data_IF_272167022171
#
_entry.id   IF_272167022171
#
_cell.length_a   1.000
_cell.length_b   1.000
_cell.length_c   1.000
_cell.angle_alpha   90.00
_cell.angle_beta   90.00
_cell.angle_gamma   90.00
#
_symmetry.space_group_name_H-M   'P 1'
#
loop_
_entity.id
_entity.type
_entity.pdbx_description
1 polymer ?
2 non-polymer ?
3 non-polymer ?
4 water ?
#
# COMPACT_ATOMS: atom_id res chain seq x y z
N UNK A 20 -20.72 -1.31 3.37
CA UNK A 20 -19.23 -1.18 3.17
C UNK A 20 -18.88 -0.09 2.15
N UNK A 21 -17.62 0.25 2.14
CA UNK A 21 -17.23 1.38 1.42
C UNK A 21 -17.13 1.08 -0.09
N UNK A 22 -17.14 2.12 -0.87
CA UNK A 22 -16.96 2.01 -2.31
C UNK A 22 -15.76 2.75 -2.81
N UNK A 23 -15.30 2.40 -4.01
CA UNK A 23 -14.14 3.00 -4.57
C UNK A 23 -14.56 3.78 -5.78
N UNK A 24 -14.09 5.03 -5.82
CA UNK A 24 -14.27 5.90 -6.95
C UNK A 24 -12.93 6.28 -7.57
N UNK A 25 -12.96 6.73 -8.82
CA UNK A 25 -11.77 7.28 -9.42
C UNK A 25 -11.31 8.50 -8.68
N UNK A 26 -10.03 8.52 -8.34
CA UNK A 26 -9.48 9.59 -7.57
C UNK A 26 -9.52 10.92 -8.31
N UNK A 27 -9.35 10.86 -9.64
CA UNK A 27 -9.30 12.07 -10.46
C UNK A 27 -10.63 12.71 -10.72
N UNK A 28 -11.70 11.97 -10.71
CA UNK A 28 -12.96 12.58 -11.11
C UNK A 28 -14.17 12.11 -10.36
N UNK A 29 -14.07 11.04 -9.57
CA UNK A 29 -15.19 10.61 -8.82
C UNK A 29 -16.09 9.56 -9.38
N UNK A 30 -15.79 9.12 -10.61
CA UNK A 30 -16.52 8.02 -11.21
C UNK A 30 -16.58 6.80 -10.29
N UNK A 31 -17.75 6.21 -10.12
CA UNK A 31 -17.90 5.03 -9.36
C UNK A 31 -17.23 3.85 -10.08
N UNK A 32 -16.43 3.08 -9.35
CA UNK A 32 -15.60 2.04 -9.99
C UNK A 32 -15.84 0.65 -9.36
N UNK A 33 -15.69 0.55 -8.04
CA UNK A 33 -15.86 -0.73 -7.41
C UNK A 33 -16.25 -0.61 -5.95
N UNK A 34 -16.29 -1.73 -5.26
CA UNK A 34 -16.76 -1.78 -3.90
C UNK A 34 -15.88 -2.65 -3.06
N UNK A 35 -15.77 -2.31 -1.78
CA UNK A 35 -14.96 -3.15 -0.88
C UNK A 35 -15.51 -4.60 -0.81
N UNK A 36 -16.85 -4.77 -0.88
CA UNK A 36 -17.49 -6.09 -0.91
C UNK A 36 -17.01 -6.97 -2.10
N UNK A 37 -16.47 -6.34 -3.13
CA UNK A 37 -16.04 -7.06 -4.34
C UNK A 37 -14.54 -7.29 -4.40
N UNK A 38 -13.83 -7.08 -3.30
CA UNK A 38 -12.40 -7.50 -3.24
C UNK A 38 -12.29 -9.00 -3.44
N UNK A 39 -11.20 -9.41 -4.07
CA UNK A 39 -10.96 -10.81 -4.41
C UNK A 39 -9.55 -11.24 -3.99
N UNK A 40 -9.47 -12.16 -3.03
CA UNK A 40 -8.15 -12.63 -2.63
C UNK A 40 -7.50 -13.64 -3.66
N UNK A 41 -6.81 -13.12 -4.68
CA UNK A 41 -6.04 -13.94 -5.68
C UNK A 41 -4.74 -14.45 -5.09
N UNK A 42 -4.56 -15.78 -5.09
CA UNK A 42 -3.36 -16.39 -4.54
C UNK A 42 -3.24 -16.12 -3.05
N UNK A 43 -4.38 -15.93 -2.37
CA UNK A 43 -4.44 -15.72 -0.94
C UNK A 43 -4.52 -14.27 -0.46
N UNK A 44 -4.42 -13.28 -1.33
CA UNK A 44 -4.35 -11.88 -0.87
C UNK A 44 -4.98 -11.00 -1.89
N UNK A 45 -5.76 -9.98 -1.50
CA UNK A 45 -6.30 -9.12 -2.51
C UNK A 45 -5.26 -8.13 -3.01
N UNK A 46 -4.20 -7.91 -2.26
CA UNK A 46 -3.18 -6.93 -2.65
C UNK A 46 -1.95 -7.63 -3.23
N UNK A 47 -1.51 -7.20 -4.41
CA UNK A 47 -0.24 -7.67 -5.04
C UNK A 47 0.63 -6.45 -5.38
N UNK A 48 1.87 -6.43 -4.92
CA UNK A 48 2.77 -5.31 -5.29
C UNK A 48 3.73 -5.79 -6.42
N UNK A 49 3.64 -5.12 -7.58
CA UNK A 49 4.15 -5.64 -8.88
C UNK A 49 4.85 -4.54 -9.66
N UNK A 50 5.70 -4.92 -10.64
CA UNK A 50 6.35 -3.96 -11.50
C UNK A 50 6.11 -4.31 -12.93
N UNK A 51 5.84 -3.29 -13.72
CA UNK A 51 5.87 -3.46 -15.17
C UNK A 51 7.23 -3.35 -15.80
N UNK A 52 7.32 -3.64 -17.10
CA UNK A 52 8.64 -3.64 -17.68
C UNK A 52 9.32 -2.27 -17.75
N UNK A 53 8.53 -1.22 -17.68
CA UNK A 53 9.02 0.16 -17.62
C UNK A 53 9.41 0.56 -16.15
N UNK A 54 9.30 -0.41 -15.23
CA UNK A 54 9.85 -0.34 -13.89
C UNK A 54 8.93 0.39 -12.96
N UNK A 55 7.74 0.71 -13.40
CA UNK A 55 6.79 1.31 -12.53
C UNK A 55 6.22 0.30 -11.54
N UNK A 56 6.13 0.72 -10.28
CA UNK A 56 5.64 -0.19 -9.25
C UNK A 56 4.18 0.11 -9.05
N UNK A 57 3.39 -0.92 -8.81
CA UNK A 57 1.97 -0.74 -8.57
C UNK A 57 1.50 -1.52 -7.37
N UNK A 58 0.71 -0.90 -6.53
CA UNK A 58 -0.02 -1.66 -5.52
C UNK A 58 -1.37 -1.98 -6.05
N UNK A 59 -1.49 -3.23 -6.54
CA UNK A 59 -2.67 -3.64 -7.21
C UNK A 59 -3.58 -4.35 -6.21
N UNK A 60 -4.81 -3.90 -6.19
CA UNK A 60 -5.90 -4.59 -5.46
C UNK A 60 -6.80 -5.32 -6.45
N UNK A 61 -7.06 -6.57 -6.16
CA UNK A 61 -7.88 -7.40 -7.01
C UNK A 61 -9.35 -7.34 -6.60
N UNK A 62 -10.20 -7.11 -7.58
CA UNK A 62 -11.63 -7.09 -7.42
C UNK A 62 -12.28 -8.07 -8.37
N UNK A 63 -13.38 -8.68 -7.95
CA UNK A 63 -14.09 -9.62 -8.80
C UNK A 63 -14.85 -8.89 -9.89
N UNK A 64 -15.22 -7.63 -9.59
CA UNK A 64 -16.09 -6.86 -10.40
C UNK A 64 -15.71 -5.38 -10.30
N UNK A 65 -15.94 -4.62 -11.38
CA UNK A 65 -15.80 -3.17 -11.43
C UNK A 65 -16.68 -2.67 -12.56
N UNK A 66 -16.93 -1.39 -12.50
CA UNK A 66 -17.77 -0.70 -13.42
C UNK A 66 -17.13 0.66 -13.70
N UNK A 67 -17.67 1.36 -14.71
CA UNK A 67 -17.31 2.73 -14.97
C UNK A 67 -15.96 2.86 -15.64
N UNK A 68 -15.41 1.76 -16.09
CA UNK A 68 -14.13 1.78 -16.81
C UNK A 68 -14.30 1.74 -18.28
N UNK A 69 -13.19 1.86 -19.00
CA UNK A 69 -13.24 1.63 -20.41
C UNK A 69 -12.01 0.82 -20.69
N UNK A 70 -12.21 -0.35 -21.31
CA UNK A 70 -11.12 -1.26 -21.56
C UNK A 70 -10.52 -0.99 -22.93
N UNK A 71 -9.21 -0.84 -23.03
CA UNK A 71 -8.63 -0.32 -24.26
C UNK A 71 -7.93 -1.47 -24.97
N UNK A 72 -8.14 -1.58 -26.27
CA UNK A 72 -7.34 -2.49 -27.08
C UNK A 72 -7.66 -3.94 -26.85
N UNK A 73 -6.72 -4.79 -27.24
CA UNK A 73 -6.93 -6.20 -27.22
C UNK A 73 -6.07 -6.86 -26.12
N UNK A 74 -6.59 -7.93 -25.55
CA UNK A 74 -5.86 -8.64 -24.48
C UNK A 74 -4.46 -9.18 -24.86
N UNK A 75 -3.54 -9.13 -23.89
CA UNK A 75 -2.21 -9.65 -24.02
C UNK A 75 -1.86 -10.54 -22.83
N UNK A 76 -1.18 -11.62 -23.10
CA UNK A 76 -0.56 -12.48 -22.11
C UNK A 76 0.81 -12.00 -21.65
N UNK A 77 1.42 -11.10 -22.42
CA UNK A 77 2.83 -10.75 -22.23
C UNK A 77 3.00 -10.04 -20.87
N UNK A 78 3.97 -10.50 -20.09
CA UNK A 78 4.31 -9.91 -18.80
C UNK A 78 3.16 -9.92 -17.79
N UNK A 79 2.20 -10.82 -17.93
CA UNK A 79 1.03 -10.84 -17.00
C UNK A 79 1.53 -11.18 -15.60
N UNK A 80 1.09 -10.41 -14.61
CA UNK A 80 1.41 -10.70 -13.23
C UNK A 80 0.58 -11.84 -12.70
N UNK A 81 -0.45 -12.31 -13.40
CA UNK A 81 -1.28 -13.40 -12.90
C UNK A 81 -1.30 -14.55 -13.83
N UNK A 82 -0.88 -15.70 -13.33
CA UNK A 82 -0.66 -16.85 -14.22
C UNK A 82 -1.94 -17.32 -14.92
N UNK A 83 -1.86 -17.54 -16.22
CA UNK A 83 -3.03 -17.97 -16.99
C UNK A 83 -3.93 -16.85 -17.48
N UNK A 84 -3.67 -15.60 -17.09
CA UNK A 84 -4.55 -14.52 -17.46
C UNK A 84 -3.91 -13.61 -18.51
N UNK A 85 -4.77 -13.13 -19.42
CA UNK A 85 -4.44 -12.05 -20.35
C UNK A 85 -5.03 -10.74 -19.87
N UNK A 86 -4.31 -9.64 -20.13
CA UNK A 86 -4.78 -8.36 -19.62
C UNK A 86 -5.09 -7.33 -20.65
N UNK A 87 -5.95 -6.40 -20.27
CA UNK A 87 -6.19 -5.22 -21.07
C UNK A 87 -6.15 -4.04 -20.13
N UNK A 88 -5.60 -2.94 -20.63
CA UNK A 88 -5.60 -1.67 -19.84
C UNK A 88 -7.00 -1.24 -19.58
N UNK A 89 -7.26 -0.78 -18.35
CA UNK A 89 -8.52 -0.27 -17.96
C UNK A 89 -8.37 1.20 -17.59
N UNK A 90 -9.07 2.05 -18.31
CA UNK A 90 -9.12 3.45 -17.96
C UNK A 90 -10.41 3.79 -17.25
N UNK A 91 -10.40 4.86 -16.48
CA UNK A 91 -11.64 5.48 -16.07
C UNK A 91 -12.43 5.87 -17.33
N UNK A 92 -13.67 5.40 -17.42
CA UNK A 92 -14.53 5.67 -18.54
C UNK A 92 -14.94 7.12 -18.59
N UNK A 93 -14.84 7.81 -17.47
CA UNK A 93 -15.18 9.20 -17.44
C UNK A 93 -14.02 10.18 -17.78
N UNK A 94 -12.87 10.12 -17.08
CA UNK A 94 -11.77 11.02 -17.28
C UNK A 94 -10.56 10.48 -17.99
N UNK A 95 -10.50 9.19 -18.17
CA UNK A 95 -9.38 8.61 -18.96
C UNK A 95 -8.21 8.20 -18.10
N UNK A 96 -8.31 8.39 -16.80
CA UNK A 96 -7.23 8.04 -15.90
C UNK A 96 -6.94 6.54 -15.97
N UNK A 97 -5.66 6.17 -15.94
CA UNK A 97 -5.32 4.75 -15.95
C UNK A 97 -5.55 4.17 -14.55
N UNK A 98 -6.57 3.34 -14.42
CA UNK A 98 -6.96 2.78 -13.13
C UNK A 98 -6.48 1.37 -12.91
N UNK A 99 -6.08 0.64 -13.94
CA UNK A 99 -5.60 -0.66 -13.72
C UNK A 99 -5.73 -1.49 -14.98
N UNK A 100 -6.13 -2.74 -14.77
CA UNK A 100 -6.20 -3.77 -15.86
C UNK A 100 -7.40 -4.67 -15.62
N UNK A 101 -7.99 -5.14 -16.73
CA UNK A 101 -8.91 -6.24 -16.73
C UNK A 101 -8.16 -7.49 -17.16
N UNK A 102 -8.42 -8.58 -16.45
CA UNK A 102 -7.82 -9.89 -16.67
C UNK A 102 -8.92 -10.83 -17.14
N UNK A 103 -8.59 -11.63 -18.15
CA UNK A 103 -9.50 -12.62 -18.66
C UNK A 103 -8.73 -13.80 -19.22
N UNK A 104 -9.43 -14.84 -19.59
CA UNK A 104 -8.81 -16.00 -20.26
C UNK A 104 -8.27 -17.05 -19.32
N UNK A 105 -8.56 -16.85 -18.03
CA UNK A 105 -8.00 -17.66 -17.02
C UNK A 105 -8.99 -18.58 -16.39
N UNK A 106 -8.66 -19.07 -15.18
CA UNK A 106 -9.52 -20.03 -14.52
C UNK A 106 -9.75 -19.66 -13.01
N UNK A 107 -10.98 -19.78 -12.55
CA UNK A 107 -11.29 -19.70 -11.13
C UNK A 107 -10.71 -18.48 -10.48
N UNK A 108 -11.18 -17.32 -10.87
CA UNK A 108 -12.24 -17.02 -11.82
C UNK A 108 -11.68 -16.85 -13.22
N UNK A 109 -12.54 -16.89 -14.22
CA UNK A 109 -12.08 -16.61 -15.60
C UNK A 109 -11.57 -15.19 -15.77
N UNK A 110 -12.21 -14.25 -15.08
CA UNK A 110 -11.98 -12.82 -15.19
C UNK A 110 -11.93 -12.13 -13.83
N UNK A 111 -11.20 -11.01 -13.76
CA UNK A 111 -11.23 -10.10 -12.57
C UNK A 111 -10.53 -8.82 -12.96
N UNK A 112 -10.55 -7.82 -12.05
CA UNK A 112 -9.87 -6.62 -12.30
C UNK A 112 -8.78 -6.41 -11.31
N UNK A 113 -7.67 -5.89 -11.79
CA UNK A 113 -6.59 -5.44 -10.92
C UNK A 113 -6.52 -3.95 -10.96
N UNK A 114 -6.86 -3.30 -9.85
CA UNK A 114 -6.92 -1.86 -9.79
C UNK A 114 -5.81 -1.26 -8.92
N UNK A 115 -5.32 -0.09 -9.32
CA UNK A 115 -4.20 0.55 -8.67
C UNK A 115 -4.73 1.35 -7.45
N UNK A 116 -4.33 0.95 -6.27
CA UNK A 116 -4.96 1.42 -5.06
C UNK A 116 -4.89 2.92 -4.91
N UNK A 117 -3.73 3.50 -5.19
CA UNK A 117 -3.54 4.95 -5.02
C UNK A 117 -4.21 5.81 -6.13
N UNK A 118 -4.82 5.18 -7.15
CA UNK A 118 -5.63 5.87 -8.14
C UNK A 118 -7.12 5.85 -7.83
N UNK A 119 -7.48 5.24 -6.70
CA UNK A 119 -8.87 5.16 -6.26
C UNK A 119 -9.05 5.97 -4.91
N UNK A 120 -10.26 6.44 -4.67
CA UNK A 120 -10.67 7.07 -3.40
C UNK A 120 -11.74 6.22 -2.83
N UNK A 121 -11.57 5.85 -1.55
CA UNK A 121 -12.50 5.05 -0.84
C UNK A 121 -13.41 5.84 0.08
N UNK A 122 -14.66 5.47 0.10
CA UNK A 122 -15.64 6.24 0.85
C UNK A 122 -16.99 5.60 1.03
N UNK A 123 -17.89 6.34 1.64
CA UNK A 123 -19.24 5.81 1.90
C UNK A 123 -20.03 5.48 0.57
N UNK A 124 -20.89 4.44 0.59
CA UNK A 124 -21.74 4.01 -0.62
C UNK A 124 -22.72 5.06 -1.12
N UNK B 21 12.83 12.66 10.08
CA UNK B 21 12.13 13.91 9.62
C UNK B 21 10.85 14.18 10.40
N UNK B 22 10.45 15.45 10.37
CA UNK B 22 9.17 15.84 10.94
C UNK B 22 8.23 16.48 9.95
N UNK B 23 6.96 16.49 10.29
CA UNK B 23 5.92 17.12 9.54
C UNK B 23 5.43 18.33 10.27
N UNK B 24 5.46 19.47 9.59
CA UNK B 24 4.94 20.74 10.16
C UNK B 24 3.66 21.10 9.48
N UNK B 25 2.86 21.89 10.17
CA UNK B 25 1.73 22.60 9.52
C UNK B 25 2.28 23.48 8.39
N UNK B 26 1.75 23.30 7.21
CA UNK B 26 2.22 24.00 6.09
C UNK B 26 1.91 25.47 6.24
N UNK B 27 0.80 25.80 6.88
CA UNK B 27 0.40 27.18 7.01
C UNK B 27 1.22 28.00 8.00
N UNK B 28 1.57 27.43 9.14
CA UNK B 28 2.23 28.26 10.15
C UNK B 28 3.53 27.64 10.68
N UNK B 29 3.83 26.39 10.34
CA UNK B 29 5.08 25.82 10.77
C UNK B 29 5.09 25.01 12.03
N UNK B 30 3.98 25.00 12.79
CA UNK B 30 3.95 24.26 14.02
C UNK B 30 4.33 22.80 13.76
N UNK B 31 5.20 22.24 14.59
CA UNK B 31 5.52 20.81 14.51
C UNK B 31 4.30 19.94 14.87
N UNK B 32 3.99 18.96 14.01
CA UNK B 32 2.75 18.17 14.16
C UNK B 32 3.02 16.67 14.37
N UNK B 33 3.85 16.09 13.50
CA UNK B 33 4.15 14.68 13.63
C UNK B 33 5.51 14.33 13.05
N UNK B 34 5.82 13.04 13.12
CA UNK B 34 7.18 12.53 12.75
C UNK B 34 7.06 11.40 11.83
N UNK B 35 8.02 11.27 10.92
CA UNK B 35 7.97 10.15 10.00
C UNK B 35 8.08 8.79 10.74
N UNK B 36 8.78 8.76 11.87
CA UNK B 36 8.89 7.55 12.70
C UNK B 36 7.50 7.03 13.13
N UNK B 37 6.52 7.92 13.15
CA UNK B 37 5.18 7.55 13.63
C UNK B 37 4.16 7.14 12.56
N UNK B 38 4.59 7.05 11.30
CA UNK B 38 3.69 6.60 10.28
C UNK B 38 3.15 5.21 10.67
N UNK B 39 1.91 4.98 10.33
CA UNK B 39 1.20 3.78 10.80
C UNK B 39 0.49 3.13 9.63
N UNK B 40 0.88 1.93 9.29
CA UNK B 40 0.31 1.32 8.08
C UNK B 40 -1.07 0.66 8.33
N UNK B 41 -2.12 1.47 8.50
CA UNK B 41 -3.47 0.96 8.77
C UNK B 41 -3.98 0.19 7.58
N UNK B 42 -4.43 -1.05 7.80
CA UNK B 42 -4.83 -1.89 6.68
C UNK B 42 -3.71 -2.17 5.65
N UNK B 43 -2.46 -2.07 6.07
CA UNK B 43 -1.31 -2.35 5.22
C UNK B 43 -0.68 -1.15 4.52
N UNK B 44 -1.19 0.06 4.65
CA UNK B 44 -0.58 1.22 3.95
C UNK B 44 -0.76 2.46 4.83
N UNK B 45 0.23 3.37 4.91
CA UNK B 45 0.00 4.59 5.66
C UNK B 45 -0.77 5.62 4.90
N UNK B 46 -0.83 5.49 3.56
CA UNK B 46 -1.61 6.44 2.75
C UNK B 46 -3.00 5.87 2.44
N UNK B 47 -4.01 6.69 2.64
CA UNK B 47 -5.36 6.33 2.28
C UNK B 47 -5.98 7.48 1.51
N UNK B 48 -6.37 7.24 0.25
CA UNK B 48 -7.15 8.23 -0.50
C UNK B 48 -8.61 7.97 -0.29
N UNK B 49 -9.33 9.00 0.17
CA UNK B 49 -10.67 8.80 0.73
C UNK B 49 -11.59 9.90 0.24
N UNK B 50 -12.88 9.66 0.33
CA UNK B 50 -13.83 10.77 0.12
C UNK B 50 -14.91 10.75 1.21
N UNK B 51 -15.32 11.95 1.55
CA UNK B 51 -16.45 12.11 2.52
C UNK B 51 -17.82 12.17 1.85
N UNK B 52 -18.91 12.17 2.65
CA UNK B 52 -20.17 12.17 2.04
C UNK B 52 -20.51 13.37 1.16
N UNK B 53 -19.81 14.48 1.35
CA UNK B 53 -19.98 15.67 0.52
C UNK B 53 -19.13 15.52 -0.79
N UNK B 54 -18.43 14.40 -0.90
CA UNK B 54 -17.63 14.03 -2.11
C UNK B 54 -16.32 14.73 -2.19
N UNK B 55 -15.87 15.36 -1.12
CA UNK B 55 -14.51 15.94 -1.09
C UNK B 55 -13.48 14.80 -0.95
N UNK B 56 -12.46 14.83 -1.80
CA UNK B 56 -11.43 13.82 -1.78
C UNK B 56 -10.21 14.29 -0.99
N UNK B 57 -9.68 13.45 -0.14
CA UNK B 57 -8.49 13.73 0.64
C UNK B 57 -7.48 12.64 0.48
N UNK B 58 -6.21 13.00 0.51
CA UNK B 58 -5.13 11.98 0.64
C UNK B 58 -4.58 12.09 2.08
N UNK B 59 -4.93 11.09 2.89
CA UNK B 59 -4.65 10.98 4.30
C UNK B 59 -3.45 10.06 4.55
N UNK B 60 -2.52 10.56 5.35
CA UNK B 60 -1.43 9.70 5.91
C UNK B 60 -1.71 9.43 7.40
N UNK B 61 -1.60 8.17 7.77
CA UNK B 61 -1.88 7.75 9.15
C UNK B 61 -0.63 7.83 9.99
N UNK B 62 -0.81 8.41 11.16
CA UNK B 62 0.23 8.53 12.15
C UNK B 62 -0.29 8.04 13.50
N UNK B 63 0.55 7.38 14.24
CA UNK B 63 0.21 6.85 15.52
C UNK B 63 0.02 7.88 16.58
N UNK B 64 0.78 8.96 16.44
CA UNK B 64 0.79 10.09 17.43
C UNK B 64 0.93 11.40 16.67
N UNK B 65 0.52 12.49 17.27
CA UNK B 65 0.76 13.79 16.77
C UNK B 65 0.77 14.72 17.96
N UNK B 66 1.19 15.96 17.68
CA UNK B 66 1.15 17.00 18.65
C UNK B 66 0.76 18.31 17.98
N UNK B 67 0.41 19.26 18.82
CA UNK B 67 0.17 20.63 18.35
C UNK B 67 -1.17 20.85 17.67
N UNK B 68 -2.05 19.82 17.64
CA UNK B 68 -3.34 19.93 17.05
C UNK B 68 -4.42 20.33 18.11
N UNK B 69 -5.63 20.61 17.65
CA UNK B 69 -6.74 20.90 18.56
C UNK B 69 -7.88 20.18 17.94
N UNK B 70 -8.50 19.29 18.71
CA UNK B 70 -9.62 18.53 18.24
C UNK B 70 -10.88 19.22 18.51
N UNK B 71 -11.75 19.18 17.55
CA UNK B 71 -12.98 19.96 17.60
C UNK B 71 -14.21 19.09 17.50
N UNK B 72 -15.26 19.45 18.24
CA UNK B 72 -16.57 18.75 18.18
C UNK B 72 -16.60 17.44 18.95
N UNK B 73 -17.68 16.68 18.83
CA UNK B 73 -17.74 15.40 19.53
C UNK B 73 -17.41 14.32 18.52
N UNK B 74 -16.89 13.17 19.00
CA UNK B 74 -16.56 12.07 18.06
C UNK B 74 -17.79 11.59 17.30
N UNK B 75 -17.61 11.13 16.07
CA UNK B 75 -18.68 10.58 15.28
C UNK B 75 -18.22 9.23 14.81
N UNK B 76 -19.09 8.23 14.93
CA UNK B 76 -18.87 6.95 14.27
C UNK B 76 -19.24 6.98 12.79
N UNK B 77 -20.07 7.95 12.42
CA UNK B 77 -20.69 7.95 11.12
C UNK B 77 -19.68 8.19 10.03
N UNK B 78 -19.76 7.35 9.01
CA UNK B 78 -18.96 7.50 7.78
C UNK B 78 -17.46 7.44 8.04
N UNK B 79 -17.05 6.76 9.12
CA UNK B 79 -15.63 6.66 9.40
C UNK B 79 -14.88 5.93 8.27
N UNK B 80 -13.76 6.45 7.86
CA UNK B 80 -12.93 5.77 6.86
C UNK B 80 -12.23 4.56 7.43
N UNK B 81 -12.24 4.41 8.74
CA UNK B 81 -11.57 3.30 9.39
C UNK B 81 -12.55 2.63 10.31
N UNK B 82 -12.95 1.42 9.92
CA UNK B 82 -14.01 0.73 10.60
C UNK B 82 -13.65 0.48 12.07
N UNK B 83 -14.60 0.69 12.97
CA UNK B 83 -14.37 0.48 14.39
C UNK B 83 -13.82 1.68 15.13
N UNK B 84 -13.56 2.77 14.41
CA UNK B 84 -13.09 4.03 14.98
C UNK B 84 -14.09 5.16 14.82
N UNK B 85 -14.17 5.98 15.85
CA UNK B 85 -14.89 7.26 15.79
C UNK B 85 -13.89 8.37 15.51
N UNK B 86 -14.34 9.41 14.82
CA UNK B 86 -13.46 10.46 14.43
C UNK B 86 -13.89 11.83 14.91
N UNK B 87 -12.87 12.67 15.03
CA UNK B 87 -13.03 14.07 15.34
C UNK B 87 -12.11 14.88 14.46
N UNK B 88 -12.60 16.05 14.02
CA UNK B 88 -11.77 16.97 13.24
C UNK B 88 -10.57 17.47 14.04
N UNK B 89 -9.43 17.56 13.36
CA UNK B 89 -8.19 18.04 13.98
C UNK B 89 -7.71 19.29 13.25
N UNK B 90 -7.67 20.38 13.95
CA UNK B 90 -7.11 21.59 13.42
C UNK B 90 -5.68 21.81 13.97
N UNK B 91 -4.87 22.60 13.26
CA UNK B 91 -3.66 23.09 13.82
C UNK B 91 -4.02 23.92 15.05
N UNK B 92 -3.42 23.61 16.17
CA UNK B 92 -3.76 24.26 17.45
C UNK B 92 -3.26 25.67 17.46
N UNK B 93 -2.35 25.96 16.54
CA UNK B 93 -1.78 27.26 16.49
C UNK B 93 -2.46 28.21 15.54
N UNK B 94 -2.68 27.79 14.29
CA UNK B 94 -3.32 28.63 13.28
C UNK B 94 -4.72 28.29 12.86
N UNK B 95 -5.20 27.12 13.24
CA UNK B 95 -6.55 26.73 12.85
C UNK B 95 -6.72 25.99 11.55
N UNK B 96 -5.63 25.77 10.83
CA UNK B 96 -5.69 25.07 9.57
C UNK B 96 -6.25 23.64 9.79
N UNK B 97 -7.14 23.18 8.92
CA UNK B 97 -7.66 21.83 9.04
C UNK B 97 -6.62 20.86 8.57
N UNK B 98 -6.05 20.14 9.49
CA UNK B 98 -4.98 19.21 9.16
C UNK B 98 -5.39 17.76 9.05
N UNK B 99 -6.49 17.38 9.61
CA UNK B 99 -7.00 16.00 9.46
C UNK B 99 -8.05 15.65 10.48
N UNK B 100 -7.93 14.46 11.04
CA UNK B 100 -8.86 13.81 11.95
C UNK B 100 -8.11 12.98 12.96
N UNK B 101 -8.65 12.92 14.15
CA UNK B 101 -8.25 11.94 15.14
C UNK B 101 -9.25 10.82 15.19
N UNK B 102 -8.73 9.62 15.34
CA UNK B 102 -9.52 8.40 15.41
C UNK B 102 -9.35 7.75 16.77
N UNK B 103 -10.45 7.30 17.36
CA UNK B 103 -10.37 6.60 18.65
C UNK B 103 -11.38 5.46 18.74
N UNK B 104 -11.18 4.64 19.75
CA UNK B 104 -12.17 3.63 20.21
C UNK B 104 -11.95 2.23 19.68
N UNK B 105 -10.88 2.06 18.96
CA UNK B 105 -10.63 0.78 18.33
C UNK B 105 -9.78 -0.02 19.26
N UNK B 106 -9.01 -0.93 18.71
CA UNK B 106 -8.04 -1.65 19.51
C UNK B 106 -6.83 -1.86 18.63
N UNK B 107 -5.64 -1.80 19.21
CA UNK B 107 -4.43 -2.13 18.46
C UNK B 107 -4.46 -1.43 17.11
N UNK B 108 -4.26 -0.11 17.08
CA UNK B 108 -4.13 0.82 18.16
C UNK B 108 -5.47 1.46 18.50
N UNK B 109 -5.60 1.93 19.73
CA UNK B 109 -6.85 2.49 20.18
C UNK B 109 -7.12 3.81 19.56
N UNK B 110 -6.03 4.55 19.34
CA UNK B 110 -6.06 5.86 18.75
C UNK B 110 -4.96 6.08 17.72
N UNK B 111 -5.27 6.96 16.78
CA UNK B 111 -4.34 7.40 15.73
C UNK B 111 -4.90 8.62 15.00
N UNK B 112 -4.08 9.25 14.18
CA UNK B 112 -4.47 10.37 13.36
C UNK B 112 -4.39 10.04 11.89
N UNK B 113 -5.34 10.60 11.16
CA UNK B 113 -5.30 10.68 9.71
C UNK B 113 -5.10 12.10 9.26
N UNK B 114 -3.90 12.41 8.77
CA UNK B 114 -3.52 13.80 8.48
C UNK B 114 -3.42 14.01 7.00
N UNK B 115 -3.85 15.18 6.56
CA UNK B 115 -3.91 15.51 5.14
C UNK B 115 -2.55 15.88 4.62
N UNK B 116 -1.99 15.01 3.83
CA UNK B 116 -0.60 15.13 3.46
C UNK B 116 -0.25 16.45 2.85
N UNK B 117 -1.08 16.97 1.97
CA UNK B 117 -0.83 18.20 1.30
C UNK B 117 -0.81 19.46 2.21
N UNK B 118 -1.37 19.32 3.39
CA UNK B 118 -1.43 20.41 4.38
C UNK B 118 -0.29 20.34 5.39
N UNK B 119 0.64 19.44 5.15
CA UNK B 119 1.84 19.30 5.94
C UNK B 119 3.07 19.53 5.07
N UNK B 120 4.17 19.94 5.71
CA UNK B 120 5.49 20.11 5.04
C UNK B 120 6.46 19.24 5.81
N UNK B 121 7.11 18.36 5.08
CA UNK B 121 8.13 17.47 5.67
C UNK B 121 9.49 18.08 5.60
N UNK B 122 10.28 17.92 6.64
CA UNK B 122 11.56 18.55 6.69
C UNK B 122 12.35 18.05 7.90
N UNK B 123 13.60 18.50 8.02
CA UNK B 123 14.56 18.04 9.03
C UNK B 123 14.08 18.40 10.45
N UNK B 124 14.31 17.48 11.38
CA UNK B 124 14.18 17.73 12.80
C UNK B 124 15.27 18.69 13.24
N UNK C 19 6.29 -11.93 -16.29
CA UNK C 19 5.70 -10.85 -15.41
C UNK C 19 6.15 -10.87 -13.94
N UNK C 20 6.45 -12.03 -13.38
CA UNK C 20 6.81 -12.14 -11.93
C UNK C 20 8.00 -13.05 -11.61
N UNK C 21 9.14 -12.84 -12.28
CA UNK C 21 10.30 -13.68 -12.05
C UNK C 21 11.44 -13.02 -11.26
N UNK C 22 11.41 -11.69 -11.05
CA UNK C 22 12.40 -10.97 -10.29
C UNK C 22 11.70 -10.43 -9.05
N UNK C 23 12.37 -10.58 -7.91
CA UNK C 23 11.85 -10.08 -6.62
C UNK C 23 12.66 -8.86 -6.23
N UNK C 24 11.94 -7.81 -5.85
CA UNK C 24 12.54 -6.55 -5.47
C UNK C 24 12.03 -6.11 -4.13
N UNK C 25 12.77 -5.22 -3.50
CA UNK C 25 12.34 -4.59 -2.30
C UNK C 25 11.03 -3.84 -2.58
N UNK C 26 10.00 -4.18 -1.82
CA UNK C 26 8.73 -3.54 -1.99
C UNK C 26 8.81 -2.03 -1.70
N UNK C 27 9.70 -1.62 -0.79
CA UNK C 27 9.68 -0.22 -0.38
C UNK C 27 10.38 0.65 -1.41
N UNK C 28 11.41 0.14 -2.08
CA UNK C 28 12.22 0.97 -2.97
C UNK C 28 12.53 0.46 -4.38
N UNK C 29 12.34 -0.84 -4.61
CA UNK C 29 12.53 -1.42 -5.95
C UNK C 29 13.88 -2.07 -6.16
N UNK C 30 14.74 -2.01 -5.12
CA UNK C 30 16.11 -2.63 -5.20
C UNK C 30 15.97 -4.08 -5.67
N UNK C 31 16.78 -4.52 -6.63
CA UNK C 31 16.77 -5.93 -7.06
C UNK C 31 17.34 -6.80 -5.94
N UNK C 32 16.62 -7.86 -5.59
CA UNK C 32 17.00 -8.69 -4.47
C UNK C 32 17.26 -10.13 -4.88
N UNK C 33 16.34 -10.74 -5.62
CA UNK C 33 16.53 -12.12 -6.05
C UNK C 33 15.63 -12.41 -7.25
N UNK C 34 15.50 -13.70 -7.61
CA UNK C 34 14.66 -14.17 -8.73
C UNK C 34 14.02 -15.52 -8.44
N UNK C 35 12.96 -15.82 -9.18
CA UNK C 35 12.23 -17.10 -9.06
C UNK C 35 13.14 -18.31 -9.28
N UNK C 36 14.10 -18.17 -10.19
CA UNK C 36 15.11 -19.21 -10.45
C UNK C 36 15.90 -19.62 -9.19
N UNK C 37 16.00 -18.75 -8.20
CA UNK C 37 16.80 -18.98 -6.97
C UNK C 37 15.97 -19.46 -5.74
N UNK C 38 14.66 -19.75 -5.93
CA UNK C 38 13.80 -20.45 -4.92
C UNK C 38 14.11 -21.96 -4.81
N UNK C 39 13.41 -22.67 -3.93
CA UNK C 39 13.68 -24.09 -3.69
C UNK C 39 12.54 -24.84 -2.99
N UNK C 57 5.67 -15.07 10.23
CA UNK C 57 6.10 -14.44 8.98
C UNK C 57 5.84 -15.39 7.78
N UNK C 58 5.30 -14.85 6.68
CA UNK C 58 5.32 -15.55 5.38
C UNK C 58 6.70 -15.34 4.72
N UNK C 59 7.41 -16.44 4.51
CA UNK C 59 8.83 -16.40 4.10
C UNK C 59 9.11 -17.22 2.83
N UNK C 60 9.93 -16.67 1.95
CA UNK C 60 10.44 -17.40 0.77
C UNK C 60 11.96 -17.63 0.98
N UNK C 61 12.35 -18.89 0.75
CA UNK C 61 13.75 -19.33 0.85
C UNK C 61 14.40 -19.28 -0.54
N UNK C 62 15.53 -18.57 -0.61
CA UNK C 62 16.33 -18.39 -1.85
C UNK C 62 17.77 -18.91 -1.62
N UNK C 63 18.33 -19.60 -2.64
CA UNK C 63 19.74 -20.02 -2.59
C UNK C 63 20.71 -18.80 -2.77
N UNK C 64 20.23 -17.75 -3.41
CA UNK C 64 21.09 -16.61 -3.78
C UNK C 64 20.21 -15.39 -3.74
N UNK C 65 20.82 -14.28 -3.37
CA UNK C 65 20.18 -12.97 -3.29
C UNK C 65 21.28 -11.92 -3.50
N UNK C 66 20.87 -10.70 -3.75
CA UNK C 66 21.79 -9.58 -3.87
C UNK C 66 21.10 -8.37 -3.33
N UNK C 67 21.85 -7.31 -3.22
CA UNK C 67 21.26 -6.04 -2.85
C UNK C 67 20.97 -5.90 -1.37
N UNK C 68 21.32 -6.90 -0.57
CA UNK C 68 20.99 -6.88 0.87
C UNK C 68 22.21 -6.39 1.67
N UNK C 69 22.02 -6.02 2.92
CA UNK C 69 23.12 -5.72 3.82
C UNK C 69 22.83 -6.60 5.04
N UNK C 70 23.75 -7.52 5.35
CA UNK C 70 23.55 -8.54 6.43
C UNK C 70 24.14 -7.98 7.69
N UNK C 71 23.32 -7.88 8.74
CA UNK C 71 23.63 -7.10 9.95
C UNK C 71 23.97 -7.95 11.18
N UNK C 72 25.02 -7.51 11.89
CA UNK C 72 25.42 -8.10 13.18
C UNK C 72 26.18 -9.41 12.99
N UNK C 73 26.46 -10.13 14.08
CA UNK C 73 27.02 -11.49 13.98
C UNK C 73 25.89 -12.54 13.99
N UNK C 74 26.11 -13.72 13.32
CA UNK C 74 25.09 -14.82 13.29
C UNK C 74 24.62 -15.31 14.67
N UNK C 75 23.29 -15.44 14.86
CA UNK C 75 22.71 -15.95 16.13
C UNK C 75 22.18 -17.37 16.01
N UNK C 76 22.32 -18.12 17.12
CA UNK C 76 21.69 -19.41 17.35
C UNK C 76 20.35 -19.36 18.10
N UNK C 77 20.01 -18.22 18.73
CA UNK C 77 18.74 -18.07 19.48
C UNK C 77 17.50 -18.33 18.61
N UNK C 85 22.30 -20.83 12.09
CA UNK C 85 22.66 -19.47 12.46
C UNK C 85 22.00 -18.46 11.53
N UNK C 86 21.60 -17.31 12.08
CA UNK C 86 21.03 -16.27 11.25
C UNK C 86 21.62 -14.89 11.46
N UNK C 87 21.62 -14.08 10.38
CA UNK C 87 21.86 -12.63 10.46
C UNK C 87 20.62 -11.91 9.90
N UNK C 88 20.30 -10.73 10.45
CA UNK C 88 19.29 -9.87 9.84
C UNK C 88 19.76 -9.35 8.47
N UNK C 89 18.84 -9.41 7.49
CA UNK C 89 19.05 -8.89 6.16
C UNK C 89 18.20 -7.61 5.85
N UNK C 90 18.86 -6.48 5.68
CA UNK C 90 18.18 -5.25 5.27
C UNK C 90 18.33 -5.03 3.77
N UNK C 91 17.35 -4.36 3.19
CA UNK C 91 17.55 -3.77 1.85
C UNK C 91 18.76 -2.85 1.92
N UNK C 92 19.74 -3.08 1.02
CA UNK C 92 20.96 -2.21 0.93
C UNK C 92 20.71 -0.75 0.47
N UNK C 93 19.59 -0.57 -0.22
CA UNK C 93 19.23 0.70 -0.80
C UNK C 93 18.42 1.56 0.18
N UNK C 94 17.35 1.02 0.76
CA UNK C 94 16.45 1.86 1.60
C UNK C 94 16.45 1.39 3.07
N UNK C 95 17.08 0.25 3.41
CA UNK C 95 17.17 -0.14 4.82
C UNK C 95 15.96 -0.92 5.34
N UNK C 96 14.98 -1.21 4.48
CA UNK C 96 13.77 -1.99 4.89
C UNK C 96 14.24 -3.38 5.39
N UNK C 97 13.68 -3.86 6.49
CA UNK C 97 13.94 -5.26 6.93
C UNK C 97 13.27 -6.26 5.96
N UNK C 98 14.10 -6.97 5.18
CA UNK C 98 13.59 -7.95 4.17
C UNK C 98 13.59 -9.43 4.61
N UNK C 99 14.35 -9.76 5.65
CA UNK C 99 14.39 -11.13 6.16
C UNK C 99 15.71 -11.41 6.85
N UNK C 100 16.25 -12.61 6.63
CA UNK C 100 17.47 -13.05 7.33
C UNK C 100 18.28 -13.93 6.37
N UNK C 101 19.58 -13.98 6.63
CA UNK C 101 20.49 -14.89 5.97
C UNK C 101 20.88 -15.94 6.99
N UNK C 102 20.83 -17.19 6.50
CA UNK C 102 21.07 -18.41 7.25
C UNK C 102 22.34 -19.11 6.79
N UNK C 103 23.03 -19.76 7.74
CA UNK C 103 24.36 -20.35 7.44
C UNK C 103 24.79 -21.37 8.51
N UNK C 104 25.79 -22.21 8.18
CA UNK C 104 26.32 -23.20 9.15
C UNK C 104 25.64 -24.57 9.12
N UNK C 105 24.67 -24.73 8.21
CA UNK C 105 24.13 -26.03 7.86
C UNK C 105 24.90 -26.67 6.72
N UNK C 106 24.25 -27.62 6.04
CA UNK C 106 24.79 -28.31 4.86
C UNK C 106 23.62 -28.98 4.15
N UNK C 107 23.43 -28.68 2.87
CA UNK C 107 22.29 -29.22 2.12
C UNK C 107 20.95 -28.56 2.52
N UNK C 108 20.80 -27.22 2.28
CA UNK C 108 21.79 -26.24 1.79
C UNK C 108 22.69 -25.66 2.90
N UNK C 109 23.88 -25.20 2.49
CA UNK C 109 24.86 -24.61 3.41
C UNK C 109 24.35 -23.27 3.97
N UNK C 110 23.97 -22.41 3.04
CA UNK C 110 23.44 -21.09 3.37
C UNK C 110 22.19 -20.86 2.49
N UNK C 111 21.33 -19.92 2.89
CA UNK C 111 20.22 -19.47 2.09
C UNK C 111 19.67 -18.22 2.79
N UNK C 112 18.80 -17.53 2.09
CA UNK C 112 18.15 -16.31 2.55
C UNK C 112 16.67 -16.63 2.74
N UNK C 113 16.12 -16.28 3.91
CA UNK C 113 14.69 -16.46 4.18
C UNK C 113 14.14 -15.05 4.13
N UNK C 114 13.38 -14.72 3.09
CA UNK C 114 12.93 -13.37 2.86
C UNK C 114 11.40 -13.21 3.08
N UNK C 115 11.03 -12.09 3.63
CA UNK C 115 9.62 -11.90 4.00
C UNK C 115 8.83 -11.55 2.70
N UNK C 116 7.91 -12.43 2.29
CA UNK C 116 7.11 -12.25 1.04
C UNK C 116 6.38 -10.90 1.01
N UNK C 117 5.83 -10.46 2.16
CA UNK C 117 5.15 -9.15 2.27
C UNK C 117 6.03 -7.92 2.17
N UNK C 118 7.34 -8.13 2.22
CA UNK C 118 8.28 -7.04 2.10
C UNK C 118 8.89 -7.06 0.68
N UNK C 119 8.45 -7.99 -0.19
CA UNK C 119 8.96 -8.04 -1.58
C UNK C 119 7.84 -7.73 -2.54
N UNK C 120 8.28 -7.37 -3.76
CA UNK C 120 7.40 -7.11 -4.88
C UNK C 120 7.96 -7.88 -6.08
N UNK C 121 7.11 -8.15 -7.03
CA UNK C 121 7.47 -8.99 -8.19
C UNK C 121 7.40 -8.27 -9.53
N UNK C 122 8.40 -8.52 -10.39
CA UNK C 122 8.35 -8.01 -11.73
C UNK C 122 9.06 -8.90 -12.74
N UNK C 123 8.96 -8.51 -14.00
CA UNK C 123 9.56 -9.29 -15.07
C UNK C 123 11.10 -9.15 -15.10
N UNK C 124 11.75 -10.14 -15.74
CA UNK C 124 13.22 -10.27 -15.78
C UNK C 124 13.93 -9.05 -16.43
X LIG D 1 -11.83 9.34 -13.56
X LIG E 1 -0.37 -7.96 -15.68
X LIG E 1 0.23 -6.96 -16.24
X LIG E 1 -0.45 -5.69 -16.55
X LIG E 1 0.67 -4.95 -17.06
X LIG E 1 1.54 -7.04 -16.54
X LIG E 1 1.75 -5.75 -17.02
X LIG E 1 2.86 -5.33 -17.42
X LIG F 1 -0.70 25.85 11.74
X LIG G 1 -13.28 9.17 8.77
X LIG G 1 -13.87 10.25 8.37
X LIG G 1 -13.47 11.61 8.74
X LIG G 1 -14.51 12.32 8.00
X LIG G 1 -14.95 10.12 7.59
X LIG G 1 -15.30 11.40 7.39
X LIG G 1 -16.32 11.74 6.67
X LIG H 1 14.58 -1.05 -0.33
#
# INVERSE_FOLDING_TARGET
>A
AMPLDAGGQNSTQMVLAPGASIFRCRQCGQTISRRDWLLPMGGDHEHVVFNPAGMIFRVWCFSLAQGLRLIGAPSGEFSWFKGYDWTIALCGQCGSHLGWHYEGGSQPQTFFGLIKDRLAEGPAD
>B
AMPLDAGGQNSTQMVLAPGASIFRCRQCGQTISRRDWLLPMGGDHEHVVFNPAGMIFRVWCFSLAQGLRLIGAPSGEFSWFKGYDWTIALCGQCGSHLGWHYEGGSQPQTFFGLIKDRLAEGPAD
>C
AMPLDAGGQNSTQMVLAPGASIFRCRQCGQTISRRDWLLPMGGDHEHVVFNPAGMIFRVWCFSLAQGLRLIGAPSGEFSWFKGYDWTIALCGQCGSHLGWHYEGGSQPQTFFGLIKDRLAEGPAD
>D hetero
1 ZN ZN
>E hetero
1 HYN O C C1 N N1 C2 O1
>F hetero
1 ZN ZN
>G hetero
1 HYN O C C1 N N1 C2 O1
>H hetero
1 ZN ZN
#
